data_IF_229999669577
#
_entry.id   IF_229999669577
#
_cell.length_a   1.000
_cell.length_b   1.000
_cell.length_c   1.000
_cell.angle_alpha   90.00
_cell.angle_beta   90.00
_cell.angle_gamma   90.00
#
_symmetry.space_group_name_H-M   'P 1'
#
loop_
_entity.id
_entity.type
_entity.pdbx_description
1 polymer ?
#
# COMPACT_ATOMS: atom_id res chain seq x y z
N UNK A 1 -2.23 -1.32 -16.42
CA UNK A 1 -0.66 -2.16 -15.62
C UNK A 1 -0.81 -0.90 -14.34
N UNK A 2 0.02 -1.08 -13.40
CA UNK A 2 0.31 -0.41 -12.51
C UNK A 2 0.79 0.76 -12.52
N UNK A 3 0.99 1.48 -13.16
CA UNK A 3 1.71 2.87 -13.60
C UNK A 3 0.18 3.94 -14.59
N UNK A 4 -0.63 2.82 -15.02
CA UNK A 4 -1.94 3.67 -15.20
C UNK A 4 -2.74 3.90 -14.40
N UNK A 5 -2.75 2.67 -13.54
CA UNK A 5 -3.71 3.57 -12.32
C UNK A 5 -2.97 4.34 -11.37
N UNK A 6 -1.60 4.67 -11.08
CA UNK A 6 -0.67 5.85 -10.57
C UNK A 6 -1.28 6.90 -11.41
N UNK A 7 -1.42 6.79 -12.88
CA UNK A 7 -1.67 8.20 -13.30
C UNK A 7 -3.46 8.81 -13.40
N UNK A 8 -3.95 7.73 -13.09
CA UNK A 8 -5.37 8.05 -13.06
C UNK A 8 -5.53 8.84 -11.49
N UNK A 9 -4.93 8.14 -10.59
CA UNK A 9 -4.87 8.94 -9.04
C UNK A 9 -4.10 10.37 -9.14
N UNK A 10 -3.19 10.35 -9.66
CA UNK A 10 -2.44 11.46 -9.82
C UNK A 10 -3.44 12.97 -10.82
N UNK A 11 -4.14 12.22 -11.25
CA UNK A 11 -4.54 13.06 -12.70
C UNK A 11 -6.79 13.37 -11.99
N UNK A 12 -6.94 12.28 -10.69
CA UNK A 12 -7.93 12.83 -9.87
C UNK A 12 -7.59 13.68 -8.68
N UNK A 13 -6.58 14.07 -8.55
CA UNK A 13 -5.59 15.23 -7.01
C UNK A 13 -6.32 15.03 -6.09
N UNK A 14 -6.89 13.49 -5.64
CA UNK A 14 -7.51 13.49 -4.11
C UNK A 14 -6.15 13.08 -3.45
N UNK A 15 -4.78 13.03 -3.94
CA UNK A 15 -3.87 12.98 -3.15
C UNK A 15 -3.18 14.37 -3.01
N UNK A 16 -3.18 15.29 -2.03
CA UNK A 16 -2.32 16.62 -2.14
C UNK A 16 -0.84 16.71 -2.79
N UNK A 17 -0.46 15.56 -3.09
CA UNK A 17 0.73 15.50 -3.53
C UNK A 17 1.02 14.10 -4.54
N UNK A 18 1.69 14.10 -5.79
CA UNK A 18 1.88 13.00 -6.34
C UNK A 18 2.70 12.03 -5.90
N UNK A 19 2.29 10.59 -6.60
CA UNK A 19 2.37 9.39 -5.82
C UNK A 19 3.78 9.00 -6.17
N UNK A 20 4.69 8.43 -5.16
CA UNK A 20 6.06 8.35 -5.16
C UNK A 20 6.53 7.05 -5.18
N UNK A 21 5.28 5.77 -5.06
CA UNK A 21 5.33 4.63 -5.25
C UNK A 21 6.14 4.05 -6.64
N UNK A 22 7.14 3.42 -6.21
CA UNK A 22 7.87 2.50 -7.54
C UNK A 22 7.17 1.54 -8.20
N UNK A 23 7.51 1.43 -9.34
CA UNK A 23 7.29 0.12 -10.04
C UNK A 23 8.36 -0.06 -11.23
N UNK A 24 8.41 -1.42 -10.08
CA UNK A 24 9.89 -2.54 -10.67
C UNK A 24 9.24 -3.84 -10.79
N UNK A 25 10.81 -4.28 -11.54
CA UNK A 25 10.68 -5.86 -11.94
C UNK A 25 10.62 -6.75 -10.35
N UNK A 26 10.10 -7.72 -10.83
CA UNK A 26 10.17 -8.39 -9.24
C UNK A 26 11.69 -9.19 -9.27
N UNK A 27 12.09 -8.86 -8.05
CA UNK A 27 13.41 -9.48 -7.52
C UNK A 27 13.38 -10.26 -6.69
N UNK A 28 14.26 -10.77 -6.08
CA UNK A 28 14.55 -11.98 -4.77
C UNK A 28 13.76 -11.26 -3.66
N UNK A 29 13.19 -12.01 -2.95
CA UNK A 29 12.16 -11.79 -1.77
C UNK A 29 12.61 -12.49 -0.80
N UNK A 30 12.99 -12.06 0.28
CA UNK A 30 13.54 -12.89 1.73
C UNK A 30 12.82 -12.38 2.83
N UNK A 31 11.82 -13.87 3.54
CA UNK A 31 10.96 -14.07 4.65
C UNK A 31 11.37 -13.30 5.69
N UNK A 32 10.86 -12.43 6.39
CA UNK A 32 11.12 -12.47 7.63
C UNK A 32 10.65 -13.35 8.54
N UNK A 33 11.11 -12.72 9.66
CA UNK A 33 11.46 -13.88 10.98
C UNK A 33 9.78 -14.34 11.56
N UNK A 34 10.03 -15.15 11.92
CA UNK A 34 8.34 -15.83 12.31
C UNK A 34 7.71 -15.22 13.53
N UNK A 35 8.18 -14.08 13.90
CA UNK A 35 7.48 -12.98 15.14
C UNK A 35 7.05 -12.23 14.40
N UNK A 36 7.27 -12.01 12.71
CA UNK A 36 6.97 -11.22 11.89
C UNK A 36 5.54 -11.45 11.03
N UNK A 37 5.55 -12.66 11.35
CA UNK A 37 4.45 -13.74 10.18
C UNK A 37 3.04 -13.41 10.58
N UNK A 38 2.13 -13.19 10.58
CA UNK A 38 0.58 -13.08 10.90
C UNK A 38 0.30 -12.00 12.03
N UNK A 39 1.27 -10.94 12.46
CA UNK A 39 1.68 -10.72 13.90
C UNK A 39 0.30 -9.53 14.45
N UNK A 40 -0.38 -8.83 13.24
CA UNK A 40 -1.68 -8.81 14.16
C UNK A 40 -2.89 -9.45 13.88
N UNK A 41 -2.81 -10.83 13.91
CA UNK A 41 -3.57 -11.72 13.98
C UNK A 41 -3.17 -12.67 15.34
N UNK A 42 -2.05 -12.54 15.70
CA UNK A 42 -1.65 -13.37 17.07
C UNK A 42 -1.55 -12.56 17.73
N UNK A 43 -1.46 -10.94 17.86
CA UNK A 43 -1.97 -9.33 18.60
C UNK A 43 -3.07 -8.94 17.78
N UNK A 44 -3.93 -8.47 18.31
CA UNK A 44 -5.06 -8.00 17.48
C UNK A 44 -5.13 -6.53 18.16
N UNK A 45 -4.46 -6.57 19.54
CA UNK A 45 -4.52 -5.13 19.73
C UNK A 45 -3.09 -4.31 19.94
N UNK A 46 -2.26 -4.76 18.64
CA UNK A 46 -0.68 -5.11 18.26
C UNK A 46 -0.71 -3.37 17.51
N UNK A 47 0.60 -3.02 17.53
CA UNK A 47 0.64 -1.87 16.86
C UNK A 47 0.76 -1.91 15.21
N UNK A 48 -0.35 -1.15 14.93
CA UNK A 48 -0.62 -0.77 13.51
C UNK A 48 -0.89 0.84 13.39
N UNK A 49 -0.38 1.28 12.20
CA UNK A 49 -0.81 2.64 11.89
C UNK A 49 -1.46 3.10 10.74
N UNK A 50 -1.95 1.75 9.35
CA UNK A 50 -2.76 1.44 8.37
C UNK A 50 -4.54 1.42 8.95
N UNK A 51 -5.09 2.50 8.09
CA UNK A 51 -6.68 2.23 8.28
C UNK A 51 -7.21 2.40 6.71
N UNK A 52 -8.64 2.27 6.13
CA UNK A 52 -8.71 2.44 5.00
C UNK A 52 -9.08 4.20 5.45
N UNK A 53 -8.98 4.63 4.36
CA UNK A 53 -8.84 6.27 3.65
C UNK A 53 -10.49 5.93 2.86
N UNK A 54 -11.75 6.49 3.10
CA UNK A 54 -13.03 6.28 2.84
C UNK A 54 -12.63 7.39 1.50
N UNK A 55 -11.95 6.94 0.28
CA UNK A 55 -11.90 7.90 -0.85
C UNK A 55 -13.03 7.31 -1.81
N UNK A 56 -13.88 8.12 -2.67
CA UNK A 56 -14.40 7.63 -3.71
C UNK A 56 -14.34 8.14 -4.92
N UNK A 57 -12.68 6.94 -5.43
CA UNK A 57 -12.45 7.42 -6.66
C UNK A 57 -13.31 6.48 -7.91
N UNK A 58 -13.93 7.58 -8.77
CA UNK A 58 -14.39 6.87 -10.47
C UNK A 58 -13.49 6.30 -10.91
N UNK A 59 -13.21 5.39 -11.00
CA UNK A 59 -12.08 4.71 -11.93
C UNK A 59 -12.92 4.22 -13.29
#
# INVERSE_FOLDING_TARGET
EAEDLIKKIDLSGILKNRITTEVNTFTSFFPADENHQKYLQKYPDGYTCHFLRDINIKV
#
